data_IF_875972167491
#
_entry.id   IF_875972167491
#
_cell.length_a   1.000
_cell.length_b   1.000
_cell.length_c   1.000
_cell.angle_alpha   90.00
_cell.angle_beta   90.00
_cell.angle_gamma   90.00
#
_symmetry.space_group_name_H-M   'P 1'
#
loop_
_entity.id
_entity.type
_entity.pdbx_description
1 polymer ?
#
# COMPACT_ATOMS: atom_id res chain seq x y z
N UNK A 1 15.99 -0.51 -7.58
CA UNK A 1 17.13 0.85 -6.89
C UNK A 1 18.62 1.00 -7.31
N UNK A 2 18.18 1.80 -8.92
CA UNK A 2 19.20 2.41 -9.67
C UNK A 2 18.86 3.43 -10.07
N UNK A 3 18.42 4.19 -9.34
CA UNK A 3 18.21 5.62 -10.23
C UNK A 3 19.94 6.54 -10.48
N UNK A 4 20.46 5.51 -11.02
CA UNK A 4 22.08 6.89 -11.50
C UNK A 4 21.56 8.01 -11.46
N UNK A 5 21.82 9.09 -10.26
CA UNK A 5 21.70 10.73 -10.23
C UNK A 5 23.00 11.15 -11.52
N UNK A 6 23.42 11.42 -12.68
CA UNK A 6 23.61 11.84 -13.42
C UNK A 6 23.85 13.41 -13.17
N UNK A 7 24.55 14.14 -12.75
CA UNK A 7 25.11 15.03 -12.41
C UNK A 7 25.90 15.59 -14.08
N UNK A 8 25.52 16.58 -14.43
CA UNK A 8 25.21 17.41 -15.67
C UNK A 8 26.18 18.87 -15.06
N UNK A 9 27.86 18.87 -15.50
CA UNK A 9 28.21 20.53 -15.17
C UNK A 9 28.58 21.02 -16.72
N UNK A 10 28.22 21.92 -16.65
CA UNK A 10 28.49 22.88 -17.94
C UNK A 10 29.70 24.34 -17.30
N UNK A 11 30.89 23.82 -17.86
CA UNK A 11 31.88 24.67 -17.54
C UNK A 11 32.29 25.16 -19.16
N UNK A 12 32.47 26.67 -19.16
CA UNK A 12 33.12 27.46 -19.93
C UNK A 12 34.45 27.80 -19.68
N UNK A 13 35.43 27.43 -20.70
CA UNK A 13 37.05 27.70 -20.71
C UNK A 13 37.78 27.39 -21.87
N UNK A 14 38.25 29.35 -21.64
CA UNK A 14 39.11 29.70 -22.41
C UNK A 14 40.02 28.43 -23.21
N UNK A 15 40.35 28.45 -24.98
CA UNK A 15 40.82 27.68 -25.49
C UNK A 15 42.22 27.23 -25.17
N UNK A 16 42.53 27.07 -24.46
CA UNK A 16 44.21 26.59 -24.11
C UNK A 16 44.23 26.30 -22.40
N UNK A 17 43.09 25.92 -21.90
CA UNK A 17 42.86 25.25 -20.29
C UNK A 17 42.49 23.70 -20.58
N UNK A 18 43.59 22.89 -19.78
CA UNK A 18 43.41 21.22 -19.59
C UNK A 18 43.02 21.03 -18.26
N UNK A 19 41.77 20.82 -17.75
CA UNK A 19 41.13 20.56 -16.65
C UNK A 19 41.47 19.17 -16.38
N UNK A 20 41.88 18.56 -15.69
CA UNK A 20 41.62 17.10 -14.99
C UNK A 20 41.03 17.23 -14.06
N UNK A 21 39.96 16.13 -14.58
CA UNK A 21 38.81 15.32 -13.32
C UNK A 21 39.43 14.23 -12.80
N UNK A 22 39.55 14.44 -11.37
CA UNK A 22 39.62 12.85 -10.30
C UNK A 22 38.51 12.21 -10.09
N UNK A 23 37.48 12.00 -10.85
CA UNK A 23 36.51 10.75 -9.83
C UNK A 23 36.67 9.81 -10.77
N UNK A 24 36.21 8.44 -10.08
CA UNK A 24 35.54 7.59 -10.44
C UNK A 24 34.39 7.80 -11.74
N UNK A 25 35.16 7.32 -13.23
CA UNK A 25 33.94 7.19 -14.28
C UNK A 25 33.23 8.55 -14.70
N UNK A 26 34.31 9.50 -14.48
CA UNK A 26 33.78 10.90 -15.41
C UNK A 26 34.62 10.57 -16.84
N UNK A 27 34.44 10.89 -18.07
CA UNK A 27 34.72 11.46 -19.15
C UNK A 27 34.41 12.53 -19.60
N UNK A 28 35.47 13.21 -20.23
CA UNK A 28 35.17 14.52 -20.13
C UNK A 28 35.15 14.77 -22.15
N UNK A 29 34.13 15.60 -22.54
CA UNK A 29 34.17 15.38 -24.66
C UNK A 29 34.35 16.93 -24.22
N UNK A 30 35.61 17.79 -24.81
CA UNK A 30 35.44 18.80 -25.07
C UNK A 30 34.97 19.08 -27.18
N UNK A 31 33.83 19.48 -27.07
CA UNK A 31 33.64 20.26 -28.28
C UNK A 31 34.20 21.24 -28.77
N UNK A 32 34.44 21.53 -29.68
CA UNK A 32 34.94 22.71 -30.69
C UNK A 32 34.55 24.49 -30.68
N UNK A 33 33.19 24.50 -29.36
CA UNK A 33 32.65 25.79 -29.41
C UNK A 33 32.95 26.12 -27.42
N UNK A 34 34.11 25.38 -27.46
CA UNK A 34 34.41 25.95 -25.42
C UNK A 34 33.35 25.37 -24.88
N UNK A 35 32.40 24.72 -24.72
CA UNK A 35 31.93 23.80 -23.76
C UNK A 35 32.13 22.68 -23.53
N UNK A 36 32.02 22.10 -22.44
CA UNK A 36 32.77 20.63 -22.18
C UNK A 36 31.59 20.38 -21.15
N UNK A 37 31.27 19.23 -21.10
CA UNK A 37 30.31 18.18 -21.06
C UNK A 37 31.02 17.15 -19.82
N UNK A 38 30.54 17.20 -18.65
CA UNK A 38 31.30 16.29 -17.97
C UNK A 38 30.20 15.73 -17.09
N UNK A 39 30.29 14.04 -17.39
CA UNK A 39 29.35 13.48 -16.92
C UNK A 39 29.78 12.57 -15.52
N UNK A 40 29.15 12.76 -14.05
CA UNK A 40 30.00 11.92 -13.62
C UNK A 40 28.46 11.35 -12.33
N UNK A 41 28.83 10.25 -11.92
CA UNK A 41 28.36 9.50 -10.64
C UNK A 41 28.42 9.42 -9.86
N UNK A 42 27.80 10.34 -8.90
CA UNK A 42 28.21 10.70 -7.46
C UNK A 42 27.51 9.73 -6.48
N UNK A 43 28.47 9.26 -5.88
CA UNK A 43 28.06 8.84 -4.45
C UNK A 43 28.20 9.43 -3.95
N UNK A 44 27.09 10.31 -2.64
CA UNK A 44 27.33 10.90 -1.43
C UNK A 44 28.44 11.24 -1.32
N UNK A 45 28.67 12.82 -1.04
CA UNK A 45 30.25 13.71 -0.64
C UNK A 45 31.21 13.65 -1.77
N UNK A 46 31.18 14.28 -2.89
CA UNK A 46 32.58 14.38 -3.27
C UNK A 46 32.87 15.90 -3.82
N UNK A 47 34.19 15.76 -3.63
CA UNK A 47 35.01 17.01 -3.86
C UNK A 47 35.65 17.08 -4.85
N UNK A 48 35.35 18.14 -5.75
CA UNK A 48 35.77 18.14 -7.33
C UNK A 48 36.74 19.45 -7.45
N UNK A 49 38.26 18.97 -7.70
CA UNK A 49 39.51 19.93 -7.25
C UNK A 49 39.89 20.32 -8.67
N UNK A 50 39.10 21.20 -9.35
CA UNK A 50 39.94 21.73 -10.21
C UNK A 50 41.28 22.41 -10.57
N UNK A 51 42.45 22.13 -11.45
CA UNK A 51 43.47 22.90 -11.26
C UNK A 51 43.66 23.74 -12.98
N UNK A 52 43.19 25.28 -12.57
CA UNK A 52 43.66 26.33 -13.57
C UNK A 52 43.81 27.58 -13.15
N UNK A 53 45.15 27.82 -13.70
CA UNK A 53 45.68 29.34 -12.66
C UNK A 53 45.38 30.39 -12.99
N UNK A 54 44.11 30.63 -13.63
CA UNK A 54 43.74 31.78 -13.42
C UNK A 54 41.90 32.18 -14.32
N UNK A 55 40.57 31.95 -13.42
CA UNK A 55 39.46 31.77 -14.21
C UNK A 55 38.60 33.16 -12.76
N UNK A 56 38.11 33.98 -12.96
CA UNK A 56 36.36 34.28 -12.81
C UNK A 56 35.93 33.93 -13.70
N UNK A 57 35.91 32.24 -13.09
CA UNK A 57 34.47 31.43 -14.42
C UNK A 57 33.15 31.56 -13.38
N UNK A 58 32.43 31.89 -14.67
CA UNK A 58 30.86 31.48 -13.64
C UNK A 58 30.46 30.07 -13.67
N UNK A 59 30.30 29.18 -12.44
CA UNK A 59 29.79 28.02 -13.04
C UNK A 59 28.87 27.75 -12.95
N UNK A 60 27.63 27.64 -13.73
CA UNK A 60 26.37 27.40 -13.63
C UNK A 60 26.63 26.15 -13.14
N UNK A 61 25.83 25.62 -12.43
CA UNK A 61 25.63 23.40 -12.30
C UNK A 61 24.07 24.14 -12.31
N UNK A 62 23.87 23.56 -13.57
CA UNK A 62 21.99 23.22 -13.19
C UNK A 62 21.75 21.65 -12.90
N UNK A 63 20.65 21.57 -11.23
CA UNK A 63 20.77 20.12 -11.17
C UNK A 63 19.30 19.77 -11.33
N UNK A 64 19.08 18.85 -12.28
CA UNK A 64 17.41 18.72 -12.52
C UNK A 64 16.59 18.01 -11.88
N UNK A 65 17.31 17.54 -10.86
CA UNK A 65 16.48 17.00 -9.82
C UNK A 65 17.04 17.72 -8.34
N UNK A 66 17.59 18.64 -8.52
CA UNK A 66 18.08 19.56 -7.07
C UNK A 66 17.71 20.97 -7.13
N UNK A 67 16.52 21.51 -7.21
CA UNK A 67 16.66 22.75 -7.15
C UNK A 67 16.97 24.08 -6.43
N UNK A 68 17.54 23.46 -5.27
CA UNK A 68 18.28 24.27 -3.92
C UNK A 68 19.53 23.98 -3.70
N UNK A 69 20.54 23.40 -4.87
CA UNK A 69 21.93 23.04 -4.71
C UNK A 69 22.77 24.57 -5.42
N UNK A 70 23.76 25.10 -4.06
CA UNK A 70 24.28 26.21 -4.56
C UNK A 70 25.59 25.82 -5.07
N UNK A 71 26.20 26.19 -6.00
CA UNK A 71 27.95 26.09 -6.14
C UNK A 71 28.57 27.78 -5.31
N UNK A 72 29.78 27.01 -4.64
CA UNK A 72 30.19 28.38 -3.87
C UNK A 72 32.05 28.34 -4.65
N UNK A 73 32.28 28.64 -5.23
CA UNK A 73 33.88 28.69 -5.75
C UNK A 73 34.54 29.44 -4.55
N UNK A 74 35.29 28.86 -4.06
CA UNK A 74 36.46 29.49 -3.28
C UNK A 74 37.49 29.50 -3.97
N UNK A 75 38.65 30.60 -3.70
CA UNK A 75 39.74 30.99 -4.28
C UNK A 75 40.56 31.83 -5.14
N UNK A 76 41.48 32.15 -4.54
CA UNK A 76 42.51 33.29 -4.97
C UNK A 76 44.06 32.43 -5.83
N UNK A 77 43.88 31.62 -5.40
CA UNK A 77 45.33 30.46 -5.36
C UNK A 77 45.54 29.31 -6.08
N UNK A 78 46.50 28.79 -7.29
CA UNK A 78 46.14 27.97 -7.82
C UNK A 78 45.49 26.50 -7.30
N UNK A 79 44.79 26.27 -6.82
CA UNK A 79 43.85 25.29 -6.70
C UNK A 79 42.30 25.83 -6.12
N UNK A 80 41.55 25.52 -7.42
CA UNK A 80 39.89 26.15 -6.83
C UNK A 80 39.56 24.59 -6.39
N UNK A 81 39.30 24.73 -4.84
CA UNK A 81 38.38 24.15 -4.51
C UNK A 81 36.70 24.61 -4.46
N UNK A 82 36.22 23.67 -5.54
CA UNK A 82 34.26 23.81 -5.64
C UNK A 82 33.56 22.49 -4.49
N UNK A 83 33.63 23.45 -3.49
CA UNK A 83 32.78 22.74 -2.66
C UNK A 83 31.22 23.01 -2.97
N UNK A 84 30.72 21.61 -3.61
CA UNK A 84 29.00 21.49 -3.44
C UNK A 84 28.32 21.28 -1.83
N UNK A 85 27.36 22.38 -1.80
CA UNK A 85 26.75 22.12 -0.59
C UNK A 85 25.55 22.15 -1.35
N UNK A 86 25.28 20.22 -1.40
CA UNK A 86 23.54 19.43 -1.46
C UNK A 86 23.45 20.42 0.51
N UNK A 87 22.50 20.92 0.33
CA UNK A 87 21.75 20.95 1.60
C UNK A 87 20.67 19.68 1.21
N UNK A 88 21.09 18.02 2.12
CA UNK A 88 20.19 17.24 2.11
C UNK A 88 18.56 17.79 1.60
N UNK A 89 18.09 18.50 0.44
CA UNK A 89 16.56 18.11 -0.35
C UNK A 89 15.79 17.37 1.02
N UNK A 90 15.42 16.98 2.22
CA UNK A 90 14.64 16.59 2.56
C UNK A 90 13.16 17.11 1.59
N UNK A 91 12.67 16.31 0.97
CA UNK A 91 11.59 17.12 0.42
C UNK A 91 10.72 16.40 1.80
N UNK A 92 10.01 17.49 2.61
CA UNK A 92 9.25 17.81 3.71
C UNK A 92 8.32 16.61 3.36
N UNK A 93 7.52 15.86 4.59
CA UNK A 93 7.51 15.16 4.44
C UNK A 93 5.97 14.65 3.31
N UNK A 94 6.36 14.26 2.11
CA UNK A 94 5.88 13.81 0.98
C UNK A 94 4.40 13.22 1.64
N UNK A 95 3.57 13.81 1.40
CA UNK A 95 2.14 13.58 1.53
C UNK A 95 2.19 11.97 0.16
N UNK A 96 1.64 11.07 0.61
CA UNK A 96 1.72 9.80 -0.20
C UNK A 96 0.91 10.46 -1.01
N UNK A 97 0.97 10.10 -2.54
CA UNK A 97 -0.45 10.59 -3.44
C UNK A 97 -2.08 9.73 -2.72
N UNK A 98 -2.68 10.47 -2.81
CA UNK A 98 -4.07 9.86 -2.20
C UNK A 98 -4.58 8.96 -3.29
N UNK A 99 -4.30 7.57 -3.43
CA UNK A 99 -4.94 6.84 -4.04
C UNK A 99 -6.59 7.05 -4.38
N UNK A 100 -7.44 7.10 -3.26
CA UNK A 100 -8.60 7.35 -2.61
C UNK A 100 -9.44 8.56 -2.34
N UNK A 101 -10.58 9.32 -2.64
CA UNK A 101 -11.46 10.18 -2.59
C UNK A 101 -11.55 10.13 -1.59
N UNK A 102 -11.49 10.63 -0.30
CA UNK A 102 -12.71 10.38 0.60
C UNK A 102 -13.87 11.18 0.46
N UNK A 103 -13.77 12.56 -0.25
CA UNK A 103 -15.34 12.78 -0.90
C UNK A 103 -15.94 11.62 -1.67
N UNK A 104 -15.40 11.27 -2.85
CA UNK A 104 -15.85 9.97 -3.47
C UNK A 104 -16.95 9.27 -2.79
N UNK A 105 -15.52 8.32 -1.59
CA UNK A 105 -15.70 7.55 -0.92
C UNK A 105 -17.23 7.88 0.09
N UNK A 106 -17.41 9.17 0.82
CA UNK A 106 -18.76 9.26 1.64
C UNK A 106 -19.83 9.54 0.78
N UNK A 107 -19.48 9.74 -0.24
CA UNK A 107 -20.75 9.86 -1.65
C UNK A 107 -21.68 8.74 -1.55
N UNK A 108 -20.55 8.04 -1.78
CA UNK A 108 -20.55 6.41 -2.32
C UNK A 108 -21.36 5.74 -1.47
N UNK A 109 -21.03 5.49 -0.58
CA UNK A 109 -21.43 4.82 1.10
C UNK A 109 -23.00 5.50 1.56
N UNK A 110 -22.81 7.08 1.73
CA UNK A 110 -24.46 7.43 1.92
C UNK A 110 -25.29 7.07 0.96
N UNK A 111 -25.03 6.35 -0.36
CA UNK A 111 -26.20 5.38 -1.18
C UNK A 111 -26.43 3.87 -1.03
N UNK A 112 -25.77 3.56 -0.02
CA UNK A 112 -25.69 2.23 0.17
C UNK A 112 -26.80 2.24 0.89
N UNK A 113 -27.67 0.37 1.10
CA UNK A 113 -28.51 0.33 1.38
C UNK A 113 -28.92 -0.90 2.30
N UNK A 114 -29.52 -1.05 2.91
CA UNK A 114 -29.26 -2.65 3.79
C UNK A 114 -29.07 -3.81 3.03
N UNK A 115 -30.29 -3.99 2.25
CA UNK A 115 -30.18 -4.95 1.64
C UNK A 115 -28.68 -4.90 0.46
N UNK A 116 -28.10 -4.49 0.85
CA UNK A 116 -26.84 -4.97 -0.43
C UNK A 116 -26.01 -5.01 0.81
N UNK A 117 -25.71 -5.85 2.07
CA UNK A 117 -25.03 -5.23 3.05
C UNK A 117 -24.37 -6.97 3.18
N UNK A 118 -24.74 -7.72 2.40
CA UNK A 118 -24.69 -9.36 2.59
C UNK A 118 -23.34 -9.37 2.83
N UNK A 119 -22.40 -9.43 2.19
CA UNK A 119 -20.70 -9.65 2.60
C UNK A 119 -20.20 -8.69 3.79
N UNK A 120 -20.88 -7.18 4.19
CA UNK A 120 -20.45 -7.01 5.10
C UNK A 120 -20.74 -7.80 6.82
N UNK A 121 -22.16 -8.33 6.39
CA UNK A 121 -22.76 -8.89 7.67
C UNK A 121 -22.20 -10.36 7.77
N UNK A 122 -21.45 -10.76 6.64
CA UNK A 122 -20.83 -12.08 6.09
C UNK A 122 -19.65 -11.85 6.79
N UNK A 123 -19.08 -10.82 6.54
CA UNK A 123 -17.56 -10.60 7.26
C UNK A 123 -17.54 -10.25 9.07
N UNK A 124 -18.85 -9.95 9.28
CA UNK A 124 -19.41 -9.94 10.83
C UNK A 124 -19.33 -11.16 11.20
N UNK A 125 -20.42 -12.06 10.75
CA UNK A 125 -20.52 -13.58 11.63
C UNK A 125 -19.08 -14.22 11.05
N UNK A 126 -18.34 -14.14 10.69
CA UNK A 126 -17.28 -15.02 10.29
C UNK A 126 -16.39 -14.44 11.11
N UNK A 127 -15.99 -13.05 11.30
CA UNK A 127 -15.04 -11.85 12.47
C UNK A 127 -16.28 -12.95 14.08
N UNK A 128 -17.40 -12.97 14.71
CA UNK A 128 -17.55 -13.82 15.62
C UNK A 128 -16.94 -14.98 15.83
N UNK A 129 -17.47 -16.04 14.69
CA UNK A 129 -17.42 -17.04 14.77
C UNK A 129 -15.22 -17.32 15.09
N UNK A 130 -14.42 -17.01 14.51
CA UNK A 130 -13.10 -16.63 14.96
C UNK A 130 -13.19 -16.49 16.09
N UNK A 131 -13.78 -15.58 17.07
CA UNK A 131 -13.33 -14.45 18.30
C UNK A 131 -14.11 -15.82 19.44
N UNK A 132 -15.16 -16.57 19.11
CA UNK A 132 -15.78 -17.88 19.63
C UNK A 132 -14.79 -18.70 19.28
N UNK A 133 -13.66 -19.06 18.65
CA UNK A 133 -12.57 -19.72 18.77
C UNK A 133 -11.49 -19.41 19.95
N UNK A 134 -11.76 -18.12 20.50
CA UNK A 134 -10.32 -17.61 20.69
C UNK A 134 -10.82 -17.62 22.28
N UNK A 135 -10.12 -18.53 23.29
CA UNK A 135 -10.18 -19.07 24.56
C UNK A 135 -9.70 -17.53 25.62
N UNK A 136 -10.57 -16.61 24.87
CA UNK A 136 -10.59 -15.21 25.90
C UNK A 136 -11.32 -14.35 25.85
N UNK A 137 -11.98 -14.10 27.10
CA UNK A 137 -13.25 -13.26 26.55
C UNK A 137 -12.70 -11.76 26.57
N UNK A 138 -13.28 -11.17 26.01
CA UNK A 138 -13.22 -9.57 25.49
C UNK A 138 -14.60 -8.55 25.99
N UNK A 139 -14.03 -7.00 27.42
CA UNK A 139 -14.81 -6.64 27.56
C UNK A 139 -14.46 -5.19 27.68
N UNK A 140 -13.61 -4.50 26.90
CA UNK A 140 -13.65 -3.43 26.82
C UNK A 140 -13.17 -3.93 24.98
N UNK A 141 -14.28 -3.53 23.97
CA UNK A 141 -14.18 -3.57 22.50
C UNK A 141 -14.53 -2.25 21.98
N UNK A 142 -13.68 -2.40 20.81
CA UNK A 142 -13.67 -1.03 19.67
C UNK A 142 -13.88 -1.30 18.56
N UNK A 143 -15.01 -0.70 17.57
CA UNK A 143 -14.62 -1.20 15.99
C UNK A 143 -15.20 -0.36 15.21
N UNK A 144 -13.88 0.14 14.27
CA UNK A 144 -13.84 0.82 13.20
C UNK A 144 -14.68 0.25 12.08
N UNK A 145 -15.52 0.61 11.43
CA UNK A 145 -16.73 0.45 10.55
C UNK A 145 -17.02 1.97 9.74
N UNK A 146 -17.27 1.52 8.58
CA UNK A 146 -18.40 2.71 7.89
C UNK A 146 -19.77 2.00 8.12
N UNK A 147 -20.53 1.05 8.56
CA UNK A 147 -21.47 0.88 8.80
C UNK A 147 -22.04 0.43 9.83
N UNK A 148 -21.89 1.40 11.17
CA UNK A 148 -22.11 1.11 12.64
C UNK A 148 -23.67 -0.23 12.81
N UNK A 149 -24.72 0.22 11.97
CA UNK A 149 -25.89 -0.71 12.28
C UNK A 149 -25.27 -1.97 12.07
N UNK A 150 -24.64 -2.55 10.96
CA UNK A 150 -24.13 -3.95 10.96
C UNK A 150 -23.89 -4.67 12.46
N UNK A 151 -23.14 -4.13 13.25
CA UNK A 151 -22.02 -4.41 14.66
C UNK A 151 -23.46 -4.53 16.06
N UNK A 152 -24.32 -3.27 15.63
CA UNK A 152 -25.46 -2.40 17.03
C UNK A 152 -25.72 -4.15 17.67
N UNK A 153 -26.16 -4.72 17.14
CA UNK A 153 -26.80 -6.14 17.44
C UNK A 153 -25.95 -6.89 17.76
N UNK A 154 -24.67 -7.58 17.10
CA UNK A 154 -23.66 -8.12 17.77
C UNK A 154 -23.00 -8.31 18.97
N UNK A 155 -22.30 -6.79 18.70
CA UNK A 155 -21.60 -6.23 19.86
C UNK A 155 -22.04 -4.72 20.51
N UNK A 156 -23.25 -5.41 21.44
CA UNK A 156 -24.07 -3.67 21.41
C UNK A 156 -23.33 -2.68 22.87
N UNK A 157 -22.20 -3.55 23.16
CA UNK A 157 -21.22 -2.59 24.15
C UNK A 157 -20.16 -1.99 23.38
N UNK A 158 -19.86 -2.31 22.36
CA UNK A 158 -18.61 -2.28 21.23
C UNK A 158 -19.06 -0.45 21.32
N UNK A 159 -17.33 0.45 21.94
CA UNK A 159 -16.92 1.76 21.08
C UNK A 159 -17.35 1.77 19.50
N UNK A 160 -18.02 1.86 18.79
CA UNK A 160 -18.24 2.02 17.08
C UNK A 160 -17.70 3.51 16.45
N UNK A 161 -16.95 3.54 16.24
CA UNK A 161 -15.93 4.63 15.35
C UNK A 161 -15.97 4.58 13.75
N UNK A 162 -15.75 5.47 13.48
CA UNK A 162 -16.00 6.03 11.57
C UNK A 162 -14.53 5.45 11.38
N UNK A 163 -14.26 4.97 10.24
CA UNK A 163 -13.12 4.71 9.86
C UNK A 163 -12.16 6.20 8.93
N UNK A 164 -12.14 6.83 10.11
CA UNK A 164 -11.46 7.96 9.35
C UNK A 164 -9.83 8.10 9.22
N UNK A 165 -9.09 8.96 8.98
CA UNK A 165 -7.58 9.21 8.55
C UNK A 165 -7.10 8.79 10.09
N UNK A 166 -7.47 9.91 10.89
CA UNK A 166 -7.47 9.80 12.48
C UNK A 166 -8.66 8.73 13.07
N UNK A 167 -8.15 7.83 14.09
CA UNK A 167 -9.32 7.24 14.53
C UNK A 167 -9.73 7.70 15.78
N UNK A 168 -11.08 8.08 16.48
CA UNK A 168 -11.13 8.03 17.81
C UNK A 168 -11.29 6.89 18.61
N UNK A 169 -9.77 6.95 18.69
CA UNK A 169 -9.44 5.58 19.80
C UNK A 169 -9.17 5.98 21.01
N UNK A 170 -9.08 5.44 21.96
CA UNK A 170 -8.76 6.16 23.42
C UNK A 170 -6.84 5.08 23.56
N UNK A 171 -6.27 5.52 23.85
CA UNK A 171 -4.75 4.57 23.68
C UNK A 171 -4.88 3.63 25.41
N UNK A 172 -4.44 2.68 24.81
CA UNK A 172 -4.48 1.29 25.59
C UNK A 172 -5.38 1.04 26.33
N UNK A 173 -7.10 1.43 25.99
CA UNK A 173 -7.53 1.37 26.17
C UNK A 173 -9.20 0.09 25.88
N UNK A 174 -8.59 -0.80 24.94
CA UNK A 174 -9.14 -1.58 24.55
C UNK A 174 -8.07 -3.50 24.18
N UNK A 175 -9.45 -4.03 25.05
CA UNK A 175 -8.98 -6.05 25.06
C UNK A 175 -9.12 -6.17 23.70
N UNK A 176 -9.78 -5.24 22.64
CA UNK A 176 -10.32 -6.02 21.45
C UNK A 176 -10.90 -5.09 20.46
N UNK A 177 -9.75 -4.59 18.92
CA UNK A 177 -10.20 -3.74 17.78
C UNK A 177 -10.55 -4.54 16.87
N UNK A 178 -11.63 -4.27 16.17
CA UNK A 178 -12.41 -4.66 14.92
C UNK A 178 -11.95 -4.05 13.91
N UNK A 179 -11.41 -3.89 12.81
CA UNK A 179 -11.68 -3.30 11.53
C UNK A 179 -11.90 -3.63 10.69
N UNK A 180 -13.30 -3.51 10.36
CA UNK A 180 -14.16 -3.99 9.45
C UNK A 180 -14.74 -3.35 8.35
N UNK A 181 -14.04 -4.29 7.09
CA UNK A 181 -14.33 -3.86 5.83
C UNK A 181 -14.04 -2.56 5.01
N UNK A 182 -13.43 -2.04 5.93
CA UNK A 182 -12.91 -0.19 5.32
C UNK A 182 -11.37 -0.29 5.03
N UNK A 183 -10.40 -1.44 5.60
CA UNK A 183 -9.02 -1.04 5.08
C UNK A 183 -8.87 -1.51 3.71
N UNK A 184 -9.22 -1.99 3.02
CA UNK A 184 -9.23 -1.77 1.38
C UNK A 184 -9.49 -0.41 0.66
N UNK A 185 -9.94 0.57 1.50
CA UNK A 185 -10.37 1.84 0.87
C UNK A 185 -9.32 3.33 1.45
N UNK A 186 -8.89 2.36 2.35
CA UNK A 186 -8.05 3.55 2.92
C UNK A 186 -6.41 3.84 2.53
N UNK A 187 -6.40 5.20 2.21
CA UNK A 187 -5.19 5.67 2.08
C UNK A 187 -3.96 5.22 2.68
N UNK A 188 -3.89 4.88 4.16
CA UNK A 188 -2.92 4.64 4.95
C UNK A 188 -2.92 3.75 5.90
N UNK A 189 -3.14 2.37 5.24
CA UNK A 189 -3.57 1.02 5.54
C UNK A 189 -2.91 0.59 6.88
N UNK A 190 -1.54 0.82 6.77
CA UNK A 190 -0.43 0.47 7.92
C UNK A 190 -0.77 1.54 9.13
N UNK A 191 -0.79 3.13 9.17
CA UNK A 191 -1.32 3.92 9.67
C UNK A 191 -2.32 3.33 10.54
N UNK A 192 -3.71 3.05 9.97
CA UNK A 192 -4.75 2.60 10.64
C UNK A 192 -4.74 1.52 11.27
N UNK A 193 -3.97 0.74 11.00
CA UNK A 193 -3.25 -1.13 11.67
C UNK A 193 -2.68 -0.40 13.22
N UNK A 194 -1.57 0.49 12.79
CA UNK A 194 -1.07 1.24 13.96
C UNK A 194 -1.34 1.75 15.18
N UNK A 195 -2.66 2.63 14.82
CA UNK A 195 -3.32 3.34 15.37
C UNK A 195 -4.29 2.07 16.54
N UNK A 196 -5.01 0.63 15.29
CA UNK A 196 -5.82 0.22 16.20
C UNK A 196 -4.74 -0.95 17.19
N UNK A 197 -3.43 -1.06 16.80
CA UNK A 197 -2.35 -1.44 17.88
C UNK A 197 -2.12 -0.42 19.03
N UNK A 198 -2.48 0.47 19.15
CA UNK A 198 -2.25 1.29 20.06
C UNK A 198 -3.30 1.80 21.12
N UNK A 199 -4.20 1.49 20.53
CA UNK A 199 -5.68 1.78 21.50
C UNK A 199 -6.12 -0.18 21.93
N UNK A 200 -4.82 -0.45 21.63
CA UNK A 200 -4.87 -1.97 22.78
C UNK A 200 -3.72 -1.86 23.86
N UNK A 201 -4.40 -2.57 24.35
CA UNK A 201 -3.85 -3.25 25.90
C UNK A 201 -2.77 -4.18 25.59
N UNK A 202 -1.78 -4.34 26.17
CA UNK A 202 -0.68 -5.48 26.08
C UNK A 202 -1.86 -6.80 26.21
N UNK A 203 -1.39 -7.61 25.32
CA UNK A 203 -2.18 -8.90 24.96
C UNK A 203 -3.80 -8.89 24.44
N UNK A 204 -3.87 -7.62 24.11
CA UNK A 204 -5.25 -6.95 23.38
C UNK A 204 -4.88 -7.66 21.90
N UNK A 205 -6.38 -8.28 21.17
CA UNK A 205 -6.55 -8.86 20.09
C UNK A 205 -6.77 -7.65 19.24
N UNK A 206 -6.32 -7.62 17.82
CA UNK A 206 -6.47 -6.85 16.91
C UNK A 206 -7.26 -7.75 15.68
N UNK A 207 -8.42 -7.70 14.94
CA UNK A 207 -8.84 -8.41 14.02
C UNK A 207 -9.37 -7.43 13.03
N UNK A 208 -9.54 -7.74 11.79
CA UNK A 208 -9.96 -6.98 10.64
C UNK A 208 -10.49 -8.11 9.43
N UNK A 209 -11.56 -7.37 8.27
CA UNK A 209 -12.08 -8.00 7.33
C UNK A 209 -11.60 -7.05 6.43
N UNK A 210 -11.04 -7.01 5.05
CA UNK A 210 -11.21 -6.56 4.05
C UNK A 210 -11.17 -7.45 2.62
N UNK A 211 -11.30 -6.77 1.44
CA UNK A 211 -11.43 -7.86 0.30
C UNK A 211 -9.95 -7.44 0.19
N UNK A 212 -9.23 -8.43 -0.63
CA UNK A 212 -8.16 -8.56 -1.35
C UNK A 212 -8.18 -8.93 -2.77
N UNK A 213 -6.94 -9.44 -3.12
CA UNK A 213 -6.63 -9.20 -4.70
C UNK A 213 -7.31 -9.85 -5.77
N UNK A 214 -8.37 -11.43 -5.36
CA UNK A 214 -9.04 -11.84 -6.46
C UNK A 214 -10.14 -11.41 -5.84
N UNK A 215 -11.18 -10.42 -5.68
CA UNK A 215 -12.19 -9.59 -5.67
C UNK A 215 -12.39 -8.83 -7.17
N UNK A 216 -13.39 -9.33 -7.53
CA UNK A 216 -14.18 -8.86 -8.64
C UNK A 216 -13.25 -9.09 -10.07
N UNK A 217 -11.89 -9.82 -10.04
CA UNK A 217 -11.44 -9.91 -11.02
C UNK A 217 -11.92 -9.95 -12.25
N UNK A 218 -12.75 -11.06 -12.90
CA UNK A 218 -13.52 -11.13 -13.64
C UNK A 218 -14.07 -9.55 -14.29
N UNK A 219 -14.70 -8.90 -13.73
CA UNK A 219 -15.35 -7.58 -13.75
C UNK A 219 -14.17 -6.79 -14.45
N UNK A 220 -12.71 -6.48 -13.85
CA UNK A 220 -11.77 -6.06 -13.86
C UNK A 220 -10.98 -6.77 -15.02
N UNK A 221 -11.01 -7.65 -15.55
CA UNK A 221 -10.70 -7.78 -16.85
C UNK A 221 -11.66 -8.03 -17.86
N UNK A 222 -13.00 -7.93 -17.96
CA UNK A 222 -13.95 -7.96 -19.07
C UNK A 222 -13.58 -6.08 -19.41
N UNK A 223 -14.11 -5.35 -18.01
CA UNK A 223 -13.85 -4.41 -18.56
C UNK A 223 -12.91 -3.52 -18.96
N UNK A 224 -11.91 -3.91 -18.86
CA UNK A 224 -10.16 -3.52 -19.06
C UNK A 224 -10.17 -4.00 -20.56
N UNK A 225 -10.54 -5.06 -21.24
CA UNK A 225 -10.43 -5.49 -22.09
C UNK A 225 -11.38 -4.83 -23.40
N UNK A 226 -12.29 -4.62 -22.78
CA UNK A 226 -14.02 -3.92 -23.64
C UNK A 226 -12.79 -2.03 -23.49
N UNK A 227 -12.43 -1.73 -22.95
CA UNK A 227 -11.92 0.04 -22.94
C UNK A 227 -10.40 -0.19 -23.87
N UNK A 228 -9.49 -1.53 -23.77
CA UNK A 228 -8.58 -1.39 -24.67
C UNK A 228 -9.25 -1.41 -26.18
N UNK A 229 -10.08 -2.44 -26.58
CA UNK A 229 -10.48 -2.40 -27.85
C UNK A 229 -11.58 -1.25 -28.32
N UNK A 230 -12.09 -0.43 -27.50
CA UNK A 230 -13.03 0.64 -27.84
C UNK A 230 -11.98 2.08 -27.79
N UNK A 231 -11.06 2.22 -27.31
CA UNK A 231 -10.65 3.43 -27.05
C UNK A 231 -8.70 3.21 -27.01
N UNK A 232 -8.24 2.06 -27.29
CA UNK A 232 -7.25 1.69 -27.68
C UNK A 232 -6.16 1.87 -25.58
N UNK A 233 -6.87 2.77 -24.90
CA UNK A 233 -6.03 2.27 -23.47
C UNK A 233 -6.83 2.15 -22.01
N UNK A 234 -6.23 2.01 -20.71
CA UNK A 234 -7.24 1.77 -20.07
C UNK A 234 -7.49 2.96 -18.54
N UNK A 235 -8.54 2.90 -18.33
CA UNK A 235 -8.79 3.55 -17.27
C UNK A 235 -9.23 2.56 -15.51
N UNK A 236 -8.62 3.46 -14.53
CA UNK A 236 -8.88 2.33 -13.48
C UNK A 236 -10.06 2.30 -13.29
N UNK A 237 -10.95 1.32 -13.45
CA UNK A 237 -12.58 1.28 -13.21
C UNK A 237 -12.75 0.26 -12.22
N UNK A 238 -12.27 -0.31 -11.68
CA UNK A 238 -12.11 -1.29 -10.64
C UNK A 238 -10.87 -0.84 -9.67
N UNK A 239 -11.00 -0.94 -8.35
CA UNK A 239 -10.12 -0.74 -7.39
C UNK A 239 -8.99 -2.03 -7.37
N UNK A 240 -7.35 -1.57 -7.33
CA UNK A 240 -7.04 -2.93 -7.26
C UNK A 240 -6.92 -3.09 -5.61
N UNK A 241 -6.81 -4.20 -5.47
CA UNK A 241 -6.78 -4.89 -3.78
C UNK A 241 -5.64 -5.06 -3.45
N UNK A 242 -5.06 -5.23 -2.41
CA UNK A 242 -4.26 -6.08 -1.80
C UNK A 242 -3.88 -7.53 -1.25
N UNK A 243 -2.75 -8.28 -2.35
CA UNK A 243 -2.69 -9.63 -2.03
C UNK A 243 -2.43 -9.74 -0.35
N UNK A 244 -2.94 -10.80 0.16
CA UNK A 244 -3.43 -11.39 1.35
C UNK A 244 -1.58 -11.43 2.27
N UNK A 245 -0.62 -11.69 1.09
CA UNK A 245 0.88 -11.51 1.50
C UNK A 245 1.06 -10.13 1.78
N UNK A 246 0.93 -9.08 1.35
CA UNK A 246 1.07 -7.86 1.70
C UNK A 246 0.20 -7.40 2.83
N UNK A 247 -1.34 -7.54 3.12
CA UNK A 247 -1.76 -7.62 3.98
C UNK A 247 -1.27 -8.08 5.56
N UNK A 248 -0.92 -9.60 5.24
CA UNK A 248 0.08 -9.85 6.54
C UNK A 248 0.94 -9.14 6.73
N UNK A 249 1.91 -8.55 6.02
CA UNK A 249 2.99 -7.74 6.28
C UNK A 249 2.47 -6.24 6.56
N UNK A 250 1.27 -6.21 6.29
CA UNK A 250 1.18 -4.75 7.37
C UNK A 250 0.97 -4.62 8.96
N UNK A 251 0.56 -6.25 9.69
CA UNK A 251 0.34 -6.63 10.61
C UNK A 251 1.56 -6.11 11.38
N UNK A 252 2.53 -6.87 11.25
CA UNK A 252 4.07 -7.10 11.19
C UNK A 252 4.69 -5.56 11.50
N UNK A 253 4.27 -4.97 10.41
CA UNK A 253 4.69 -3.42 10.31
C UNK A 253 3.82 -2.58 11.52
N UNK A 254 3.59 -2.69 11.84
CA UNK A 254 2.30 -2.45 12.67
C UNK A 254 2.58 -2.74 14.29
N UNK A 255 3.51 -3.86 14.14
CA UNK A 255 4.25 -4.18 15.14
C UNK A 255 3.54 -5.22 15.72
N UNK A 256 2.37 -5.62 15.11
CA UNK A 256 1.60 -6.58 16.49
C UNK A 256 2.27 -7.70 16.32
N UNK A 257 1.98 -8.76 17.07
CA UNK A 257 2.77 -10.18 17.50
C UNK A 257 1.54 -11.39 17.21
N UNK A 258 2.03 -12.25 16.70
CA UNK A 258 1.59 -13.47 16.16
C UNK A 258 0.43 -13.13 15.01
N UNK A 259 0.86 -12.85 13.71
CA UNK A 259 0.00 -11.97 12.52
C UNK A 259 0.14 -13.35 12.36
N UNK A 260 -1.61 -13.90 11.89
CA UNK A 260 -2.33 -14.42 11.17
C UNK A 260 -3.09 -13.31 10.35
N UNK A 261 -3.31 -14.26 8.89
CA UNK A 261 -4.05 -13.70 7.62
C UNK A 261 -4.92 -14.83 6.71
N UNK A 262 -5.57 -15.14 6.63
CA UNK A 262 -6.70 -16.24 5.90
C UNK A 262 -7.24 -15.50 5.36
N UNK A 263 -7.86 -16.40 4.01
CA UNK A 263 -8.80 -15.66 3.09
C UNK A 263 -9.61 -16.69 2.94
N UNK A 264 -11.09 -16.18 2.76
CA UNK A 264 -12.65 -16.96 2.33
C UNK A 264 -12.90 -16.20 0.58
N UNK A 265 -12.82 -16.86 -0.29
CA UNK A 265 -13.43 -16.79 -1.68
C UNK A 265 -14.78 -17.25 -1.74
N UNK A 266 -15.62 -15.89 -1.87
CA UNK A 266 -17.17 -16.05 -2.11
C UNK A 266 -17.37 -16.18 -3.29
N UNK A 267 -17.40 -17.15 -4.24
CA UNK A 267 -18.44 -17.24 -5.52
C UNK A 267 -19.56 -16.83 -5.33
N UNK A 268 -19.84 -16.04 -6.35
CA UNK A 268 -21.60 -15.20 -6.59
C UNK A 268 -21.40 -15.60 -8.04
N UNK A 269 -22.97 -15.40 -8.26
CA UNK A 269 -23.14 -15.44 -9.56
C UNK A 269 -24.08 -14.38 -9.94
N UNK A 270 -23.98 -13.62 -11.07
CA UNK A 270 -25.18 -12.56 -10.91
C UNK A 270 -26.08 -12.74 -13.07
N UNK A 271 -26.89 -12.07 -12.78
CA UNK A 271 -27.51 -12.07 -14.31
C UNK A 271 -27.10 -11.72 -15.22
N UNK A 272 -26.26 -10.45 -15.10
CA UNK A 272 -25.85 -9.42 -15.89
C UNK A 272 -24.85 -8.56 -15.27
N UNK A 273 -24.24 -8.19 -15.91
CA UNK A 273 -23.14 -6.48 -15.40
C UNK A 273 -24.11 -5.54 -14.72
N UNK A 274 -24.96 -5.20 -15.25
CA UNK A 274 -25.66 -4.25 -14.70
C UNK A 274 -26.29 -4.64 -13.08
N UNK A 275 -26.94 -6.02 -13.41
CA UNK A 275 -27.10 -6.71 -11.79
C UNK A 275 -26.17 -6.40 -10.97
N UNK A 276 -24.33 -6.96 -11.30
CA UNK A 276 -23.70 -6.81 -10.59
C UNK A 276 -23.10 -5.70 -10.19
N UNK A 277 -23.04 -4.86 -10.88
CA UNK A 277 -22.86 -2.98 -10.97
C UNK A 277 -23.96 -2.63 -9.85
N UNK A 278 -25.38 -2.90 -10.16
CA UNK A 278 -26.32 -2.25 -8.69
C UNK A 278 -25.84 -3.01 -7.38
N UNK A 279 -25.56 -4.77 -7.42
CA UNK A 279 -25.16 -4.86 -6.03
C UNK A 279 -24.11 -4.14 -5.31
N UNK A 280 -23.11 -3.84 -6.14
CA UNK A 280 -22.17 -3.02 -5.64
C UNK A 280 -22.28 -1.42 -5.33
N UNK A 281 -22.91 -1.03 -5.85
CA UNK A 281 -23.80 0.27 -5.56
C UNK A 281 -24.57 -0.14 -4.24
N UNK A 282 -25.17 -0.74 -3.77
CA UNK A 282 -26.20 -1.07 -3.06
C UNK A 282 -25.19 -1.59 -1.48
N UNK A 283 -23.91 -2.20 -2.06
CA UNK A 283 -22.81 -1.76 -0.86
C UNK A 283 -21.95 -0.76 -0.65
N UNK A 284 -22.26 0.23 -1.69
CA UNK A 284 -21.28 1.20 -1.32
C UNK A 284 -19.93 1.27 -1.88
N UNK A 285 -19.70 -0.10 -2.61
CA UNK A 285 -18.17 -1.14 -2.68
C UNK A 285 -18.15 -0.48 -4.42
N UNK A 286 -18.51 0.91 -4.42
CA UNK A 286 -17.99 1.63 -6.03
C UNK A 286 -16.40 2.12 -6.15
N UNK A 287 -16.03 2.39 -7.34
CA UNK A 287 -14.70 3.12 -7.45
C UNK A 287 -14.55 4.46 -6.82
N UNK A 288 -13.76 4.50 -6.02
CA UNK A 288 -13.50 5.76 -5.09
C UNK A 288 -12.57 6.36 -5.48
N UNK A 289 -11.32 5.69 -6.65
CA UNK A 289 -10.38 6.14 -7.54
C UNK A 289 -10.06 7.57 -7.51
N UNK A 290 -9.01 8.25 -7.61
CA UNK A 290 -8.55 9.80 -7.63
C UNK A 290 -8.65 9.79 -8.76
N UNK A 291 -7.86 8.77 -9.64
CA UNK A 291 -7.78 8.71 -11.05
C UNK A 291 -8.61 7.97 -11.39
N UNK A 292 -9.94 8.02 -10.98
CA UNK A 292 -11.36 7.74 -11.78
C UNK A 292 -11.78 8.21 -12.86
N UNK A 293 -12.05 8.10 -13.96
CA UNK A 293 -12.88 8.37 -15.18
C UNK A 293 -14.12 9.43 -15.04
N UNK A 294 -14.12 10.65 -14.64
CA UNK A 294 -14.95 11.56 -14.33
C UNK A 294 -16.03 11.61 -15.17
N UNK A 295 -16.01 11.31 -16.28
CA UNK A 295 -16.59 11.61 -17.81
C UNK A 295 -17.52 10.45 -17.73
N UNK A 296 -18.73 10.63 -18.75
CA UNK A 296 -19.35 9.41 -18.94
C UNK A 296 -19.02 8.12 -19.59
N UNK A 297 -19.42 7.45 -18.77
CA UNK A 297 -18.76 6.11 -19.71
C UNK A 297 -19.95 5.52 -20.60
N UNK A 298 -19.80 5.16 -22.18
CA UNK A 298 -20.78 4.84 -23.28
C UNK A 298 -21.30 3.86 -22.70
N UNK A 299 -22.68 3.22 -23.44
CA UNK A 299 -23.38 1.97 -23.04
C UNK A 299 -22.53 1.31 -24.33
N UNK A 300 -21.95 1.53 -25.19
CA UNK A 300 -21.19 0.67 -26.21
C UNK A 300 -20.07 -0.11 -25.20
N UNK A 301 -19.18 0.50 -24.23
CA UNK A 301 -18.70 0.00 -23.32
C UNK A 301 -18.85 -1.37 -22.67
N UNK A 302 -19.83 -0.94 -21.81
CA UNK A 302 -20.64 -2.10 -21.44
C UNK A 302 -21.13 -2.69 -21.75
N UNK A 303 -21.82 -2.80 -23.05
CA UNK A 303 -22.26 -4.04 -23.44
C UNK A 303 -20.92 -4.94 -23.91
N UNK A 304 -19.92 -4.37 -24.73
CA UNK A 304 -18.82 -5.29 -25.16
C UNK A 304 -18.42 -5.70 -23.52
N UNK A 305 -18.14 -4.82 -22.71
CA UNK A 305 -17.60 -5.61 -21.55
C UNK A 305 -18.69 -7.05 -20.88
N UNK A 306 -20.12 -6.65 -21.10
CA UNK A 306 -21.26 -7.31 -20.75
C UNK A 306 -20.60 -9.17 -21.85
N UNK A 307 -20.55 -8.94 -23.08
CA UNK A 307 -20.37 -9.81 -24.36
C UNK A 307 -18.87 -10.36 -23.95
N UNK A 308 -17.93 -9.89 -23.52
CA UNK A 308 -16.63 -10.55 -22.70
C UNK A 308 -16.62 -11.30 -21.79
N UNK A 309 -17.52 -10.95 -20.82
CA UNK A 309 -17.84 -11.55 -19.52
C UNK A 309 -18.64 -12.80 -19.72
N UNK A 310 -19.47 -12.63 -20.38
CA UNK A 310 -20.58 -14.34 -20.61
C UNK A 310 -19.50 -14.80 -21.32
N UNK A 311 -18.46 -13.90 -22.27
CA UNK A 311 -17.69 -15.56 -22.86
C UNK A 311 -16.61 -16.20 -22.20
N UNK A 312 -16.05 -15.11 -21.43
CA UNK A 312 -14.98 -15.97 -20.73
C UNK A 312 -15.47 -16.35 -18.94
N UNK A 313 -16.41 -15.77 -18.36
CA UNK A 313 -16.49 -16.31 -17.06
C UNK A 313 -18.27 -16.79 -16.86
N UNK A 314 -18.82 -17.07 -17.89
CA UNK A 314 -20.05 -17.51 -17.66
C UNK A 314 -20.11 -18.74 -16.71
N UNK A 315 -21.45 -18.69 -16.09
CA UNK A 315 -21.01 -20.29 -14.94
C UNK A 315 -22.34 -21.40 -16.01
N UNK A 316 -21.91 -22.19 -15.55
CA UNK A 316 -22.87 -23.34 -16.52
C UNK A 316 -24.67 -23.45 -16.25
N UNK A 317 -25.57 -22.07 -15.86
CA UNK A 317 -25.97 -21.42 -15.89
C UNK A 317 -26.87 -20.31 -16.36
N UNK A 318 -25.59 -20.12 -17.50
CA UNK A 318 -25.69 -18.65 -18.10
C UNK A 318 -26.10 -17.48 -17.20
N UNK A 319 -24.98 -17.46 -15.97
CA UNK A 319 -24.94 -16.77 -15.37
C UNK A 319 -23.65 -16.15 -15.27
N UNK A 320 -23.08 -15.06 -14.56
CA UNK A 320 -22.04 -14.68 -14.88
C UNK A 320 -21.19 -14.77 -13.50
N UNK A 321 -20.21 -15.32 -13.40
CA UNK A 321 -19.49 -15.57 -12.41
C UNK A 321 -18.39 -14.22 -12.01
N UNK A 322 -18.78 -14.10 -10.55
CA UNK A 322 -18.01 -13.30 -10.13
C UNK A 322 -17.74 -13.68 -8.29
N UNK A 323 -16.27 -13.29 -7.84
CA UNK A 323 -15.13 -13.72 -7.29
C UNK A 323 -15.25 -11.97 -5.95
N UNK A 324 -15.73 -12.87 -4.74
CA UNK A 324 -15.53 -11.80 -3.97
C UNK A 324 -14.38 -12.65 -2.95
N UNK A 325 -13.17 -11.99 -2.38
CA UNK A 325 -12.45 -12.76 -1.75
C UNK A 325 -12.00 -12.04 -0.53
N UNK A 326 -12.65 -12.29 0.26
CA UNK A 326 -12.54 -11.58 1.95
C UNK A 326 -11.35 -12.18 2.97
N UNK A 327 -10.10 -11.00 2.99
CA UNK A 327 -9.49 -11.73 4.46
C UNK A 327 -9.60 -11.42 5.37
N UNK A 328 -9.19 -12.15 7.09
CA UNK A 328 -8.99 -12.02 7.84
C UNK A 328 -7.67 -11.67 7.95
N UNK A 329 -7.26 -10.64 9.24
CA UNK A 329 -6.11 -10.50 9.75
C UNK A 329 -6.40 -10.28 11.21
N UNK A 330 -5.62 -11.26 12.23
CA UNK A 330 -5.81 -10.95 13.05
C UNK A 330 -3.86 -10.83 13.65
N UNK A 331 -3.87 -10.46 15.04
CA UNK A 331 -2.44 -9.80 15.64
C UNK A 331 -2.85 -9.76 16.79
N UNK A 332 -2.09 -9.99 18.02
CA UNK A 332 -2.55 -9.51 19.21
C UNK A 332 -0.71 -8.03 19.40
N UNK A 333 -1.51 -7.03 20.70
CA UNK A 333 -0.61 -6.39 21.32
C UNK A 333 0.77 -6.96 21.74
N UNK A 334 1.28 -6.57 21.61
CA UNK A 334 2.71 -7.15 22.72
C UNK A 334 2.94 -7.52 23.75
N UNK A 335 2.80 -8.33 24.23
CA UNK A 335 2.96 -8.80 26.02
C UNK A 335 3.98 -9.88 26.07
N UNK A 336 4.51 -9.68 27.44
CA UNK A 336 5.79 -10.54 28.19
C UNK A 336 5.32 -12.02 27.97
N UNK A 337 3.96 -12.03 28.35
CA UNK A 337 3.07 -13.78 28.73
C UNK A 337 3.09 -14.18 27.03
N UNK A 338 3.33 -14.28 25.56
CA UNK A 338 3.25 -14.28 24.60
C UNK A 338 4.22 -15.43 24.24
N UNK A 339 4.19 -16.64 24.03
CA UNK A 339 5.34 -17.28 22.89
C UNK A 339 6.32 -16.76 22.10
N UNK A 340 7.75 -17.11 22.50
CA UNK A 340 8.39 -16.28 21.89
C UNK A 340 9.31 -17.45 21.02
N UNK A 341 9.46 -17.02 19.43
CA UNK A 341 10.02 -17.75 18.54
C UNK A 341 11.42 -18.78 19.47
N UNK A 342 11.48 -19.78 19.57
CA UNK A 342 12.65 -20.34 19.71
C UNK A 342 13.66 -20.05 18.94
N UNK A 343 14.68 -19.77 19.48
CA UNK A 343 16.17 -19.35 18.93
C UNK A 343 16.50 -20.33 17.89
N UNK A 344 17.05 -20.22 16.19
CA UNK A 344 17.68 -21.64 15.84
C UNK A 344 18.68 -22.51 16.50
N UNK A 345 18.43 -23.54 16.17
CA UNK A 345 19.08 -24.15 17.06
C UNK A 345 19.01 -24.86 18.47
N UNK A 346 17.84 -24.35 19.21
CA UNK A 346 17.29 -24.28 20.62
C UNK A 346 16.52 -25.72 20.75
N UNK A 347 16.87 -26.66 19.52
CA UNK A 347 15.88 -27.39 19.59
C UNK A 347 16.49 -28.68 20.55
N UNK A 348 16.12 -28.83 21.99
CA UNK A 348 16.14 -29.65 23.08
C UNK A 348 15.57 -31.16 22.18
N UNK A 349 14.87 -31.82 21.46
CA UNK A 349 14.17 -33.05 21.55
C UNK A 349 14.33 -33.20 19.94
N UNK A 350 14.91 -34.29 19.35
CA UNK A 350 14.76 -34.87 17.84
C UNK A 350 13.15 -34.81 17.68
N UNK A 351 12.95 -34.97 16.46
CA UNK A 351 11.49 -35.43 15.52
C UNK A 351 10.89 -36.79 16.14
N UNK A 352 12.15 -37.63 16.28
CA UNK A 352 12.08 -38.96 16.70
C UNK A 352 11.35 -39.48 18.33
N UNK A 353 12.38 -38.47 18.98
CA UNK A 353 11.87 -38.16 20.05
C UNK A 353 10.60 -37.91 20.84
N UNK A 354 10.01 -36.81 20.10
CA UNK A 354 9.09 -35.84 20.12
C UNK A 354 7.63 -36.91 20.00
N UNK A 355 7.88 -37.66 18.40
CA UNK A 355 6.88 -38.98 17.96
C UNK A 355 6.68 -40.29 19.11
N UNK A 356 8.02 -40.32 19.50
CA UNK A 356 7.99 -41.59 20.20
C UNK A 356 7.23 -40.98 22.03
N UNK A 357 7.71 -39.80 22.33
CA UNK A 357 6.54 -39.51 23.46
C UNK A 357 4.95 -39.29 23.50
N UNK A 358 4.57 -38.62 21.81
CA UNK A 358 3.39 -38.65 21.70
C UNK A 358 2.51 -40.13 21.54
N UNK A 359 3.17 -41.14 21.16
CA UNK A 359 2.51 -42.61 20.56
C UNK A 359 2.68 -43.15 22.33
N UNK A 360 3.06 -42.86 23.14
CA UNK A 360 3.43 -43.22 24.47
C UNK A 360 2.05 -42.49 24.88
N UNK A 361 1.98 -41.46 25.21
CA UNK A 361 0.66 -40.32 25.90
C UNK A 361 -0.27 -40.72 25.30
N UNK A 362 -0.91 -41.27 24.17
CA UNK A 362 -1.70 -41.78 23.58
C UNK A 362 -2.28 -42.86 24.05
N UNK A 363 -1.21 -44.26 25.10
CA UNK A 363 -1.45 -45.18 24.72
C UNK A 363 -2.01 -45.33 26.21
N UNK A 364 -2.15 -44.34 27.19
CA UNK A 364 -2.81 -44.19 28.26
C UNK A 364 -4.03 -43.45 28.41
#
# INVERSE_FOLDING_TARGET
LDSLNRLIVYASFPAQASAKIHSFGASLQTHGSGLSECRAGLKTSSTIKCAAPTLRAKLEITFDQFPAARALIFGKSTSTVLAIQTSPFYPGPMKPPELFSIEAQSTKRARAISKGMFLQELARDEILERLEAVNKSFSAVAIVTPYPEIWATALPKANVVADTDVLDLGLAAYDLVIHAMALHHCNDPVGQVVQCERALRPDGLFMAACFSGQTLVELRAALSMAETDLRGGLSPRVTPMAEIRELGAILQRAGLALPVADSLKIPTTYRDIFHLMRDLRAMGETNIMTARATSFTTKSLFDLAQLIYSKEYASSQDRLNCTYDLVFLSGWAPDASQPKPLKPGSVSKTLQQALEEAKNSSSN
#
